data_IF_102359919317
#
_entry.id   IF_102359919317
#
_cell.length_a   1.000
_cell.length_b   1.000
_cell.length_c   1.000
_cell.angle_alpha   90.00
_cell.angle_beta   90.00
_cell.angle_gamma   90.00
#
_symmetry.space_group_name_H-M   'P 1'
#
loop_
_entity.id
_entity.type
_entity.pdbx_description
1 polymer ?
#
# COMPACT_ATOMS: atom_id res chain seq x y z
N UNK A 1 -0.09 -29.84 22.54
CA UNK A 1 0.85 -28.50 23.16
C UNK A 1 0.35 -27.36 22.35
N UNK A 2 -0.70 -27.20 21.70
CA UNK A 2 -1.28 -25.91 21.63
C UNK A 2 -2.44 -25.53 22.72
N UNK A 3 -2.84 -26.32 22.74
CA UNK A 3 -4.25 -26.50 24.32
C UNK A 3 -3.34 -26.01 25.64
N UNK A 4 -2.19 -26.88 25.68
CA UNK A 4 -1.68 -26.38 27.10
C UNK A 4 -0.81 -24.96 27.27
N UNK A 5 -0.31 -24.33 25.80
CA UNK A 5 -0.06 -23.01 26.00
C UNK A 5 -1.27 -21.38 25.94
N UNK A 6 -2.14 -22.37 25.06
CA UNK A 6 -3.39 -21.75 25.38
C UNK A 6 -4.09 -21.05 26.74
N UNK A 7 -4.36 -22.37 27.59
CA UNK A 7 -4.62 -22.43 28.61
C UNK A 7 -3.90 -21.67 29.92
N UNK A 8 -2.63 -21.17 29.65
CA UNK A 8 -1.38 -20.17 30.21
C UNK A 8 -1.90 -19.28 30.12
N UNK A 9 -2.82 -18.58 29.26
CA UNK A 9 -2.51 -17.11 28.90
C UNK A 9 -4.41 -16.77 28.50
N UNK A 10 -5.31 -17.65 28.67
CA UNK A 10 -6.50 -17.01 29.00
C UNK A 10 -7.22 -17.18 29.99
N UNK A 11 -7.99 -15.76 30.41
CA UNK A 11 -8.69 -16.66 32.23
C UNK A 11 -9.75 -17.66 31.81
N UNK A 12 -9.91 -17.65 33.37
CA UNK A 12 -10.26 -18.75 33.57
C UNK A 12 -11.72 -19.26 33.28
N UNK A 13 -12.69 -18.28 33.60
CA UNK A 13 -13.77 -18.16 32.92
C UNK A 13 -14.41 -17.96 31.19
N UNK A 14 -13.01 -18.21 31.09
CA UNK A 14 -13.35 -18.74 29.33
C UNK A 14 -13.30 -19.92 28.53
N UNK A 15 -14.09 -20.54 28.06
CA UNK A 15 -13.76 -21.94 27.54
C UNK A 15 -12.95 -21.81 26.28
N UNK A 16 -12.15 -22.72 26.10
CA UNK A 16 -10.98 -22.91 24.78
C UNK A 16 -11.30 -24.27 24.13
N UNK A 17 -11.97 -23.82 22.95
CA UNK A 17 -12.97 -24.62 22.45
C UNK A 17 -12.35 -24.86 21.04
N UNK A 18 -12.42 -26.36 20.22
CA UNK A 18 -12.11 -26.79 19.14
C UNK A 18 -13.22 -26.56 18.03
N UNK A 19 -12.77 -25.42 17.24
CA UNK A 19 -13.96 -25.17 16.01
C UNK A 19 -14.69 -26.14 15.37
N UNK A 20 -14.37 -27.50 14.98
CA UNK A 20 -15.10 -28.31 14.40
C UNK A 20 -16.32 -29.16 15.25
N UNK A 21 -15.99 -29.11 16.89
CA UNK A 21 -17.17 -29.15 18.19
C UNK A 21 -18.29 -28.86 17.67
N UNK A 22 -18.01 -27.56 17.34
CA UNK A 22 -19.66 -26.40 16.83
C UNK A 22 -19.62 -25.67 15.73
N UNK A 23 -18.68 -26.08 15.07
CA UNK A 23 -19.24 -25.59 13.56
C UNK A 23 -19.26 -26.71 12.52
N UNK A 24 -19.87 -26.74 11.37
CA UNK A 24 -19.88 -27.32 10.26
C UNK A 24 -18.70 -26.67 8.90
N UNK A 25 -18.13 -27.68 8.69
CA UNK A 25 -16.66 -26.83 7.91
C UNK A 25 -17.18 -27.16 6.49
N UNK A 26 -17.19 -27.19 5.32
CA UNK A 26 -17.57 -27.83 3.97
C UNK A 26 -16.49 -26.57 2.69
N UNK A 27 -15.57 -27.44 2.07
CA UNK A 27 -15.48 -26.81 0.99
C UNK A 27 -16.60 -26.96 -0.25
N UNK A 28 -15.88 -25.25 -0.94
CA UNK A 28 -16.74 -25.64 -2.40
C UNK A 28 -16.18 -26.30 -2.98
N UNK A 29 -16.76 -26.25 -4.64
CA UNK A 29 -16.52 -26.79 -5.44
C UNK A 29 -16.59 -26.05 -7.05
N UNK A 30 -16.01 -26.58 -7.79
CA UNK A 30 -15.59 -25.98 -9.30
C UNK A 30 -16.50 -26.89 -10.18
N UNK A 31 -17.48 -26.36 -10.99
CA UNK A 31 -18.02 -27.20 -12.00
C UNK A 31 -16.83 -27.62 -13.34
N UNK A 32 -16.78 -28.10 -13.97
CA UNK A 32 -15.87 -28.93 -14.81
C UNK A 32 -16.67 -29.04 -16.02
N UNK A 33 -16.01 -28.62 -17.75
CA UNK A 33 -15.13 -27.43 -17.17
C UNK A 33 -16.08 -26.36 -16.41
N UNK A 34 -15.23 -24.86 -16.30
CA UNK A 34 -16.21 -23.85 -16.08
C UNK A 34 -16.79 -23.56 -17.20
N UNK A 35 -15.97 -23.18 -18.13
CA UNK A 35 -16.21 -22.49 -19.47
C UNK A 35 -17.97 -23.10 -19.59
N UNK A 36 -17.91 -23.70 -19.93
CA UNK A 36 -19.74 -24.30 -20.18
C UNK A 36 -20.37 -24.28 -18.97
N UNK A 37 -19.55 -23.62 -17.84
CA UNK A 37 -21.34 -23.24 -16.62
C UNK A 37 -21.16 -21.64 -16.78
N UNK A 38 -20.21 -21.21 -17.34
CA UNK A 38 -20.16 -19.35 -17.08
C UNK A 38 -21.57 -18.96 -17.76
N UNK A 39 -22.00 -17.63 -17.26
CA UNK A 39 -22.88 -17.08 -17.84
C UNK A 39 -22.79 -15.35 -17.42
N UNK A 40 -23.15 -14.72 -18.72
CA UNK A 40 -23.35 -13.03 -18.49
C UNK A 40 -24.67 -12.81 -18.36
N UNK A 41 -25.44 -14.19 -18.40
CA UNK A 41 -27.01 -13.48 -17.70
C UNK A 41 -27.46 -13.28 -16.60
N UNK A 42 -28.48 -12.22 -16.43
CA UNK A 42 -28.84 -11.58 -15.00
C UNK A 42 -29.26 -12.84 -13.83
N UNK A 43 -29.57 -14.15 -14.62
CA UNK A 43 -30.56 -14.96 -13.58
C UNK A 43 -29.21 -15.80 -13.44
N UNK A 44 -28.14 -15.47 -14.00
CA UNK A 44 -26.78 -16.01 -13.19
C UNK A 44 -26.57 -15.88 -11.96
N UNK A 45 -25.84 -17.34 -11.20
CA UNK A 45 -25.51 -17.13 -10.01
C UNK A 45 -24.27 -16.63 -9.50
N UNK A 46 -23.66 -15.63 -9.12
CA UNK A 46 -22.74 -15.36 -8.57
C UNK A 46 -21.76 -16.62 -8.30
N UNK A 47 -20.37 -16.74 -9.18
CA UNK A 47 -19.23 -17.51 -8.73
C UNK A 47 -18.30 -16.81 -7.94
N UNK A 48 -18.34 -17.11 -6.44
CA UNK A 48 -17.34 -16.56 -6.04
C UNK A 48 -15.87 -17.24 -5.97
N UNK A 49 -15.04 -16.72 -6.79
CA UNK A 49 -13.25 -16.83 -6.43
C UNK A 49 -12.80 -16.02 -5.38
N UNK A 50 -11.09 -16.52 -5.51
CA UNK A 50 -10.10 -15.97 -4.37
C UNK A 50 -10.16 -14.79 -5.09
N UNK A 51 -10.43 -14.42 -6.23
CA UNK A 51 -9.72 -12.67 -6.88
C UNK A 51 -11.05 -11.69 -6.94
N UNK A 52 -11.63 -12.06 -6.31
CA UNK A 52 -12.94 -11.07 -6.36
C UNK A 52 -12.85 -10.62 -5.08
N UNK A 53 -11.96 -10.33 -4.39
CA UNK A 53 -12.23 -9.71 -2.99
C UNK A 53 -11.00 -9.19 -2.26
N UNK A 54 -10.36 -7.68 -1.87
CA UNK A 54 -8.99 -7.63 -1.47
C UNK A 54 -9.06 -8.51 -0.34
N UNK A 55 -7.32 -8.65 0.05
CA UNK A 55 -7.10 -8.65 1.13
C UNK A 55 -7.45 -7.98 2.14
N UNK A 56 -7.84 -6.95 2.60
CA UNK A 56 -8.71 -6.30 3.39
C UNK A 56 -9.70 -6.06 3.62
N UNK A 57 -10.73 -6.94 3.20
CA UNK A 57 -12.21 -6.63 2.52
C UNK A 57 -12.62 -7.64 3.42
N UNK A 58 -13.53 -7.07 4.60
CA UNK A 58 -13.93 -8.10 5.43
C UNK A 58 -15.22 -8.84 4.60
N UNK A 59 -15.87 -8.41 3.85
CA UNK A 59 -16.66 -8.22 3.29
C UNK A 59 -17.42 -8.65 1.82
N UNK A 60 -17.59 -9.68 1.11
CA UNK A 60 -17.61 -10.09 0.07
C UNK A 60 -19.05 -9.24 -0.39
N UNK A 61 -18.81 -8.26 -1.25
CA UNK A 61 -20.08 -7.59 -2.06
C UNK A 61 -20.49 -7.81 -3.77
N UNK A 62 -19.67 -8.38 -4.62
CA UNK A 62 -19.57 -8.53 -5.69
C UNK A 62 -18.65 -9.68 -6.10
N UNK A 63 -18.98 -10.51 -7.27
CA UNK A 63 -18.37 -10.88 -8.12
C UNK A 63 -18.17 -10.19 -9.63
N UNK A 64 -16.73 -10.66 -10.35
CA UNK A 64 -17.09 -10.55 -11.93
C UNK A 64 -17.58 -11.92 -12.35
N UNK A 65 -17.83 -12.88 -12.36
CA UNK A 65 -18.40 -13.85 -12.90
C UNK A 65 -19.53 -14.50 -12.02
N UNK A 66 -20.37 -15.11 -13.35
CA UNK A 66 -21.35 -15.64 -12.43
C UNK A 66 -21.57 -16.94 -13.31
N UNK A 67 -22.36 -18.00 -12.88
CA UNK A 67 -22.24 -19.57 -13.43
C UNK A 67 -24.32 -19.70 -14.04
N UNK A 68 -24.45 -20.77 -14.41
CA UNK A 68 -25.67 -21.10 -14.94
C UNK A 68 -26.19 -22.11 -13.86
N UNK A 69 -27.81 -21.72 -13.43
CA UNK A 69 -28.34 -23.15 -12.57
C UNK A 69 -27.87 -24.17 -12.20
N UNK A 70 -27.45 -24.80 -13.57
CA UNK A 70 -27.20 -26.15 -13.59
C UNK A 70 -26.30 -26.50 -13.16
N UNK A 71 -25.42 -25.14 -13.00
CA UNK A 71 -23.97 -25.55 -12.03
C UNK A 71 -23.98 -25.48 -10.44
N UNK A 72 -24.92 -25.41 -9.68
CA UNK A 72 -24.78 -25.18 -8.15
C UNK A 72 -24.57 -26.32 -7.58
N UNK A 73 -25.35 -27.52 -8.63
CA UNK A 73 -25.24 -28.73 -8.22
C UNK A 73 -23.72 -29.29 -7.86
N UNK A 74 -22.91 -28.68 -8.81
CA UNK A 74 -21.31 -29.36 -8.90
C UNK A 74 -20.51 -28.44 -7.74
N UNK A 75 -21.51 -27.32 -7.12
CA UNK A 75 -20.59 -26.19 -6.09
C UNK A 75 -21.17 -26.81 -4.67
N UNK A 76 -20.75 -25.25 -4.00
CA UNK A 76 -21.24 -25.09 -2.97
C UNK A 76 -22.24 -23.53 -2.79
N UNK A 77 -23.71 -23.64 -2.55
CA UNK A 77 -24.13 -22.46 -2.30
C UNK A 77 -24.00 -21.93 -0.65
N UNK A 78 -23.97 -20.25 -0.99
CA UNK A 78 -23.59 -19.56 0.04
C UNK A 78 -24.30 -18.58 0.36
N UNK A 79 -25.02 -18.31 1.64
CA UNK A 79 -26.01 -17.31 1.87
C UNK A 79 -24.99 -15.96 2.27
N UNK A 80 -25.88 -14.36 2.39
CA UNK A 80 -25.74 -13.51 3.19
C UNK A 80 -25.68 -13.96 4.53
N UNK A 81 -24.12 -13.22 5.25
CA UNK A 81 -24.01 -13.93 6.42
C UNK A 81 -23.23 -15.02 6.98
N UNK A 82 -22.97 -16.05 5.59
CA UNK A 82 -21.79 -16.75 5.74
C UNK A 82 -20.55 -16.57 6.05
N UNK A 83 -19.75 -17.24 6.84
CA UNK A 83 -18.47 -17.16 7.04
C UNK A 83 -17.84 -17.85 6.13
N UNK A 84 -16.75 -17.64 4.99
CA UNK A 84 -15.83 -18.30 4.08
C UNK A 84 -14.29 -18.06 4.60
N UNK A 85 -13.52 -19.33 4.49
CA UNK A 85 -12.42 -18.95 4.83
C UNK A 85 -11.40 -19.52 3.20
N UNK A 86 -10.45 -18.94 2.82
CA UNK A 86 -9.60 -19.16 1.98
C UNK A 86 -8.88 -20.44 2.16
N UNK A 87 -8.69 -21.05 1.36
CA UNK A 87 -8.33 -22.43 1.68
C UNK A 87 -6.63 -22.37 1.16
N UNK A 88 -6.28 -21.71 -0.24
CA UNK A 88 -4.85 -21.60 -0.82
C UNK A 88 -4.73 -20.24 -1.10
N UNK A 89 -3.66 -19.57 -1.83
CA UNK A 89 -3.26 -18.60 -2.10
C UNK A 89 -3.52 -17.53 -0.83
N UNK A 90 -4.30 -16.97 -0.71
CA UNK A 90 -4.76 -16.08 0.20
C UNK A 90 -5.11 -16.95 2.17
N UNK A 91 -3.98 -17.63 2.12
CA UNK A 91 -4.20 -18.64 3.05
C UNK A 91 -4.89 -18.64 4.67
N UNK A 92 -5.93 -18.83 4.96
CA UNK A 92 -6.22 -18.81 6.10
C UNK A 92 -7.24 -17.43 6.41
N UNK A 93 -7.40 -16.72 5.42
CA UNK A 93 -8.53 -15.56 5.31
C UNK A 93 -9.79 -15.23 5.41
N UNK A 94 -10.47 -15.32 6.35
CA UNK A 94 -11.79 -15.22 6.78
C UNK A 94 -12.72 -13.51 5.84
N UNK A 95 -13.89 -14.35 5.36
CA UNK A 95 -14.68 -13.30 4.94
C UNK A 95 -16.15 -13.18 5.30
N UNK A 96 -16.75 -12.44 5.05
CA UNK A 96 -18.45 -12.44 5.70
C UNK A 96 -19.04 -12.13 4.62
N UNK A 97 -20.01 -13.48 3.77
CA UNK A 97 -20.77 -13.03 2.53
C UNK A 97 -21.92 -11.97 2.81
N UNK A 98 -21.98 -11.10 2.14
CA UNK A 98 -22.83 -9.90 1.76
C UNK A 98 -23.22 -9.96 0.21
N UNK A 99 -23.64 -11.29 -0.41
CA UNK A 99 -24.10 -11.66 -1.62
C UNK A 99 -24.78 -13.21 -1.41
N UNK A 100 -25.17 -13.50 -2.12
CA UNK A 100 -25.63 -15.22 -2.52
C UNK A 100 -24.89 -15.53 -3.24
N UNK A 101 -24.57 -16.94 -3.53
CA UNK A 101 -23.80 -17.51 -4.53
C UNK A 101 -23.12 -18.72 -4.58
N UNK A 102 -22.41 -19.20 -5.43
CA UNK A 102 -21.45 -20.11 -5.54
C UNK A 102 -20.12 -20.08 -4.93
N UNK A 103 -19.29 -20.83 -4.32
CA UNK A 103 -18.11 -20.87 -3.45
C UNK A 103 -17.67 -21.66 -4.72
N UNK A 104 -16.03 -21.22 -5.33
CA UNK A 104 -14.97 -22.34 -5.88
C UNK A 104 -14.29 -23.27 -5.07
N UNK A 105 -13.66 -24.29 -5.60
CA UNK A 105 -12.82 -24.79 -4.49
C UNK A 105 -11.63 -24.86 -3.91
N UNK A 106 -11.01 -23.58 -3.98
CA UNK A 106 -10.68 -22.10 -2.99
C UNK A 106 -11.02 -22.17 -1.78
N UNK A 107 -12.44 -22.10 -1.48
CA UNK A 107 -12.93 -21.84 -0.30
C UNK A 107 -13.53 -23.09 0.35
N UNK A 108 -13.37 -22.76 1.76
CA UNK A 108 -14.34 -23.18 3.10
C UNK A 108 -15.16 -22.59 3.41
N UNK A 109 -16.65 -22.99 3.57
CA UNK A 109 -17.57 -22.37 4.14
C UNK A 109 -17.66 -23.39 5.81
N UNK A 110 -18.05 -22.25 6.69
CA UNK A 110 -18.27 -22.43 7.91
C UNK A 110 -18.87 -21.61 8.76
N UNK A 111 -20.36 -22.61 9.23
CA UNK A 111 -22.14 -22.68 9.48
C UNK A 111 -22.00 -23.23 10.70
N UNK A 112 -23.74 -22.89 11.30
CA UNK A 112 -24.23 -23.53 12.28
C UNK A 112 -22.96 -23.58 13.67
N UNK A 113 -22.55 -22.09 13.69
CA UNK A 113 -21.75 -21.78 14.47
C UNK A 113 -21.96 -20.83 15.74
N UNK A 114 -23.42 -20.63 15.39
CA UNK A 114 -24.27 -19.50 16.32
C UNK A 114 -24.62 -20.04 17.33
N UNK A 115 -24.66 -20.88 17.51
CA UNK A 115 -24.99 -21.41 18.93
C UNK A 115 -23.64 -21.33 19.96
N UNK A 116 -22.73 -20.90 19.43
CA UNK A 116 -21.34 -21.01 20.51
C UNK A 116 -20.92 -19.29 20.26
N UNK A 117 -20.63 -19.08 18.69
CA UNK A 117 -19.79 -18.08 18.44
C UNK A 117 -20.80 -16.40 18.00
N UNK A 118 -20.56 -15.13 18.20
CA UNK A 118 -21.26 -14.53 17.09
C UNK A 118 -19.96 -14.38 16.15
N UNK A 119 -20.87 -13.89 15.31
CA UNK A 119 -19.99 -13.95 13.98
C UNK A 119 -19.08 -13.29 13.35
N UNK A 120 -19.42 -11.87 13.80
CA UNK A 120 -18.36 -10.51 13.97
C UNK A 120 -16.97 -11.31 14.62
N UNK A 121 -17.08 -11.90 16.18
CA UNK A 121 -16.23 -12.46 17.30
C UNK A 121 -15.21 -13.78 16.24
N UNK A 122 -16.01 -14.71 15.90
CA UNK A 122 -15.46 -15.57 15.16
C UNK A 122 -14.63 -15.07 13.38
N UNK A 123 -15.11 -14.37 13.00
CA UNK A 123 -14.09 -13.39 12.12
C UNK A 123 -13.01 -13.35 12.24
N UNK A 124 -13.06 -12.16 13.69
CA UNK A 124 -11.63 -11.90 14.36
C UNK A 124 -10.90 -12.36 14.67
N UNK A 125 -11.51 -13.79 15.38
CA UNK A 125 -10.14 -15.16 16.37
C UNK A 125 -10.08 -15.83 14.96
N UNK A 126 -10.65 -15.66 13.52
CA UNK A 126 -9.87 -16.71 12.81
C UNK A 126 -8.83 -15.55 11.99
N UNK A 127 -9.18 -14.70 12.53
CA UNK A 127 -7.85 -13.28 11.36
C UNK A 127 -6.56 -13.23 12.60
N UNK A 128 -6.75 -14.28 13.37
CA UNK A 128 -6.01 -13.59 14.70
C UNK A 128 -4.50 -14.55 14.72
N UNK A 129 -3.65 -13.68 14.92
CA UNK A 129 -2.13 -13.94 14.69
C UNK A 129 -2.31 -15.65 15.55
N UNK A 130 -2.72 -15.66 16.63
CA UNK A 130 -3.01 -16.75 17.15
C UNK A 130 -3.41 -18.19 16.13
N UNK A 131 -4.70 -18.12 15.35
CA UNK A 131 -5.14 -18.80 14.32
C UNK A 131 -4.26 -19.09 13.23
N UNK A 132 -3.53 -17.70 13.03
CA UNK A 132 -2.42 -18.07 12.27
C UNK A 132 -1.34 -19.08 12.41
N UNK A 133 -0.77 -18.83 13.69
CA UNK A 133 0.40 -19.58 14.33
C UNK A 133 -0.59 -21.16 14.26
N UNK A 134 -1.34 -21.27 14.45
CA UNK A 134 -1.91 -23.07 14.18
C UNK A 134 -1.98 -23.51 13.14
N UNK A 135 -2.57 -22.36 12.01
CA UNK A 135 -2.79 -22.49 10.41
C UNK A 135 -1.34 -22.97 10.23
N UNK A 136 0.16 -22.02 10.47
CA UNK A 136 1.03 -22.29 9.76
C UNK A 136 1.63 -23.52 10.15
N UNK A 137 1.39 -24.42 11.64
CA UNK A 137 1.60 -25.29 12.47
C UNK A 137 1.34 -26.73 11.78
N UNK A 138 -0.11 -26.30 11.05
CA UNK A 138 -0.67 -27.42 10.60
C UNK A 138 -0.44 -27.78 9.46
N UNK A 139 0.14 -27.00 8.42
CA UNK A 139 1.02 -27.17 7.10
C UNK A 139 2.20 -27.35 7.24
N UNK A 140 3.22 -27.39 8.55
CA UNK A 140 4.26 -27.81 8.22
C UNK A 140 4.21 -29.30 7.78
N UNK A 141 5.19 -29.51 7.09
CA UNK A 141 5.31 -31.14 6.98
C UNK A 141 4.80 -31.40 4.82
N UNK A 142 3.63 -30.59 4.91
CA UNK A 142 2.63 -30.94 3.57
C UNK A 142 4.12 -30.16 2.10
N UNK A 143 4.03 -30.75 0.84
CA UNK A 143 3.97 -30.05 -0.08
C UNK A 143 3.35 -29.01 -0.31
N UNK A 144 2.76 -28.67 -0.05
CA UNK A 144 1.09 -27.99 -0.23
C UNK A 144 0.81 -26.75 0.49
N UNK A 145 0.37 -25.59 1.01
CA UNK A 145 0.16 -25.08 1.60
C UNK A 145 -1.39 -24.77 1.62
N UNK A 146 -1.73 -25.74 1.81
CA UNK A 146 -3.20 -26.10 1.69
C UNK A 146 -4.23 -26.20 3.05
N UNK A 147 -5.09 -25.16 3.47
CA UNK A 147 -6.17 -25.63 4.26
C UNK A 147 -7.42 -26.76 4.06
N UNK A 148 -7.50 -27.57 4.88
CA UNK A 148 -8.50 -28.19 4.13
C UNK A 148 -9.39 -28.48 5.66
N UNK A 149 -10.70 -28.79 5.34
CA UNK A 149 -11.75 -29.24 6.35
C UNK A 149 -11.33 -29.35 7.63
N UNK A 150 -10.32 -30.39 7.59
CA UNK A 150 -9.82 -31.48 8.75
C UNK A 150 -9.11 -30.32 9.92
N UNK A 151 -8.11 -29.90 9.04
CA UNK A 151 -7.32 -29.20 9.44
C UNK A 151 -7.86 -27.80 10.31
N UNK A 152 -9.08 -27.04 9.78
CA UNK A 152 -10.16 -25.98 10.28
C UNK A 152 -10.75 -26.74 11.33
N UNK A 153 -11.12 -27.91 11.01
CA UNK A 153 -12.28 -28.06 11.90
C UNK A 153 -11.36 -28.37 13.66
N UNK A 154 -9.59 -28.43 13.68
CA UNK A 154 -8.67 -28.36 14.51
C UNK A 154 -8.60 -27.55 15.23
N UNK A 155 -8.96 -26.20 14.76
CA UNK A 155 -8.26 -25.02 15.25
C UNK A 155 -8.84 -24.27 17.10
N UNK A 156 -8.39 -24.42 17.75
CA UNK A 156 -8.40 -24.07 18.95
C UNK A 156 -8.36 -22.57 19.01
N UNK A 157 -10.08 -22.27 19.61
CA UNK A 157 -10.01 -20.98 19.93
C UNK A 157 -10.61 -20.63 21.05
N UNK A 158 -10.31 -19.32 21.87
CA UNK A 158 -10.58 -19.02 22.90
C UNK A 158 -12.43 -18.15 22.83
N UNK A 159 -13.21 -18.78 23.89
CA UNK A 159 -14.58 -18.41 24.04
C UNK A 159 -15.21 -18.04 24.64
N UNK A 160 -15.01 -16.74 25.30
CA UNK A 160 -15.91 -15.72 26.24
C UNK A 160 -17.47 -16.10 26.03
N UNK A 161 -17.79 -15.82 27.22
CA UNK A 161 -19.72 -15.45 26.74
C UNK A 161 -19.81 -14.52 25.79
N UNK A 162 -21.24 -14.70 25.56
CA UNK A 162 -21.68 -14.36 23.87
C UNK A 162 -21.74 -12.87 23.86
N UNK A 163 -22.18 -11.97 25.05
CA UNK A 163 -21.78 -10.69 25.74
C UNK A 163 -20.90 -9.78 25.39
N UNK A 164 -20.07 -10.57 25.88
CA UNK A 164 -18.20 -10.18 25.59
C UNK A 164 -17.64 -10.54 24.42
N UNK A 165 -18.17 -11.30 23.35
CA UNK A 165 -17.78 -11.59 21.93
C UNK A 165 -18.18 -10.38 21.03
N UNK A 166 -19.91 -10.25 21.32
CA UNK A 166 -20.21 -8.80 21.13
C UNK A 166 -19.54 -7.81 20.87
N UNK A 167 -19.35 -7.58 22.43
CA UNK A 167 -18.43 -6.64 22.53
C UNK A 167 -17.39 -6.30 21.75
N UNK A 168 -16.51 -7.42 22.22
CA UNK A 168 -14.90 -7.71 21.35
C UNK A 168 -15.25 -7.19 19.95
N UNK A 169 -16.18 -7.98 19.45
CA UNK A 169 -16.47 -7.67 17.98
C UNK A 169 -17.27 -6.29 17.26
N UNK A 170 -17.30 -5.43 18.21
CA UNK A 170 -18.14 -4.02 17.96
C UNK A 170 -16.82 -3.24 17.93
N UNK A 171 -16.43 -3.33 19.04
CA UNK A 171 -14.79 -2.66 19.56
C UNK A 171 -14.09 -2.64 18.05
N UNK A 172 -13.52 -3.68 17.71
CA UNK A 172 -13.20 -4.30 16.72
C UNK A 172 -13.09 -3.70 15.04
N UNK A 173 -15.00 -3.89 15.30
CA UNK A 173 -15.28 -3.30 13.85
C UNK A 173 -15.69 -1.70 13.69
N UNK A 174 -15.47 -1.14 15.18
CA UNK A 174 -15.42 0.55 14.86
C UNK A 174 -13.72 0.92 14.89
N UNK A 175 -12.81 0.23 14.75
CA UNK A 175 -11.06 0.45 14.41
C UNK A 175 -11.27 0.40 13.18
N UNK A 176 -12.19 -1.07 12.43
CA UNK A 176 -11.76 -1.33 10.86
C UNK A 176 -12.39 -0.27 10.27
N UNK A 177 -14.00 0.27 10.99
CA UNK A 177 -14.25 1.54 10.19
C UNK A 177 -13.63 2.80 10.39
N UNK A 178 -12.90 3.21 11.07
CA UNK A 178 -11.73 4.10 11.11
C UNK A 178 -10.65 4.13 10.13
N UNK A 179 -10.26 2.97 10.26
CA UNK A 179 -9.02 2.44 9.57
C UNK A 179 -9.53 2.67 7.79
N UNK A 180 -10.88 2.40 7.60
CA UNK A 180 -11.45 2.44 6.33
C UNK A 180 -11.69 3.85 5.82
N UNK A 181 -12.06 4.60 6.91
CA UNK A 181 -12.79 5.92 6.71
C UNK A 181 -11.71 7.05 6.43
N UNK A 182 -9.98 6.44 7.21
CA UNK A 182 -8.97 7.07 6.94
C UNK A 182 -8.38 7.03 5.63
N UNK A 183 -8.57 5.64 5.27
CA UNK A 183 -7.80 5.51 3.92
C UNK A 183 -8.79 5.90 2.74
N UNK A 184 -9.97 6.23 2.83
CA UNK A 184 -10.58 7.00 1.76
C UNK A 184 -10.54 8.42 1.80
N UNK A 185 -10.29 9.01 3.21
CA UNK A 185 -10.11 10.06 2.99
C UNK A 185 -8.59 10.23 2.03
N UNK A 186 -7.70 9.99 2.89
CA UNK A 186 -6.32 10.07 2.28
C UNK A 186 -6.05 10.16 0.46
N UNK A 187 -6.92 8.81 -0.01
CA UNK A 187 -7.20 8.83 -1.31
C UNK A 187 -8.11 10.42 -1.25
N UNK A 188 -8.99 10.53 -1.74
CA UNK A 188 -9.76 11.88 -1.51
C UNK A 188 -8.61 13.39 -1.41
N UNK A 189 -7.91 12.93 -0.45
CA UNK A 189 -7.37 14.13 -0.30
C UNK A 189 -5.80 14.54 -1.15
N UNK A 190 -5.21 13.00 -1.56
CA UNK A 190 -4.52 12.86 -2.73
C UNK A 190 -4.73 13.31 -4.14
N UNK A 191 -5.84 13.17 -4.53
CA UNK A 191 -6.74 13.24 -5.58
C UNK A 191 -6.97 14.88 -5.86
N UNK A 192 -7.38 15.32 -4.51
CA UNK A 192 -7.39 16.65 -4.79
C UNK A 192 -6.06 17.62 -4.81
N UNK A 193 -4.99 17.02 -4.16
CA UNK A 193 -3.59 17.99 -4.19
C UNK A 193 -2.99 17.35 -5.46
N UNK A 194 -3.43 16.27 -6.44
CA UNK A 194 -2.78 16.05 -7.29
C UNK A 194 -3.73 16.65 -8.69
N UNK A 195 -5.00 17.13 -8.20
CA UNK A 195 -6.11 18.42 -8.98
C UNK A 195 -5.27 19.61 -8.81
N UNK A 196 -5.19 20.20 -7.56
CA UNK A 196 -4.91 21.37 -7.43
C UNK A 196 -3.61 21.43 -7.83
N UNK A 197 -2.71 20.83 -7.98
CA UNK A 197 -1.50 20.97 -8.55
C UNK A 197 -1.12 20.85 -10.16
N UNK A 198 -1.86 20.75 -10.89
CA UNK A 198 -1.98 20.32 -12.55
C UNK A 198 -2.74 21.80 -12.64
N UNK A 199 -3.14 22.64 -11.51
CA UNK A 199 -3.97 23.68 -12.08
C UNK A 199 -3.44 24.90 -12.08
N UNK A 200 -2.64 25.11 -10.49
CA UNK A 200 -1.40 25.91 -10.07
C UNK A 200 -0.13 25.87 -10.80
N UNK A 201 0.44 24.72 -10.81
CA UNK A 201 1.74 24.46 -11.85
C UNK A 201 1.23 24.79 -13.41
N UNK A 202 0.59 24.99 -13.50
CA UNK A 202 0.33 25.05 -15.07
C UNK A 202 -0.22 26.31 -15.50
N UNK A 203 -0.43 27.19 -14.78
CA UNK A 203 -0.80 28.79 -14.85
C UNK A 203 -2.48 28.94 -15.28
N UNK A 204 -3.68 27.25 -15.45
CA UNK A 204 -4.93 27.38 -15.09
C UNK A 204 -5.36 28.13 -14.36
N UNK A 205 -5.16 28.66 -13.40
CA UNK A 205 -5.68 29.03 -11.94
C UNK A 205 -4.71 29.44 -11.27
N UNK A 206 -4.31 31.39 -11.43
CA UNK A 206 -3.79 31.99 -10.76
C UNK A 206 -4.31 32.31 -9.34
N UNK A 207 -3.38 32.14 -8.65
CA UNK A 207 -3.71 32.87 -7.07
C UNK A 207 -3.81 34.49 -7.13
N UNK A 208 -4.79 34.59 -6.06
CA UNK A 208 -5.62 36.52 -5.98
C UNK A 208 -3.73 37.17 -5.64
N UNK A 209 -4.17 38.38 -6.36
CA UNK A 209 -3.01 39.35 -5.99
C UNK A 209 -1.32 39.26 -7.06
N UNK A 210 -1.55 38.06 -7.50
CA UNK A 210 -0.62 37.85 -8.87
C UNK A 210 -1.08 38.39 -9.74
N UNK A 211 -0.37 39.22 -10.69
CA UNK A 211 -0.55 39.81 -12.11
C UNK A 211 0.77 39.40 -13.15
N UNK A 212 0.58 39.75 -14.25
CA UNK A 212 1.57 39.68 -15.28
C UNK A 212 1.79 38.06 -16.22
N UNK A 213 2.03 38.23 -16.99
CA UNK A 213 1.85 37.01 -17.89
C UNK A 213 3.03 36.12 -17.74
N UNK A 214 2.87 34.96 -17.58
CA UNK A 214 4.01 33.74 -17.36
C UNK A 214 4.70 33.65 -18.17
N UNK A 215 6.83 33.53 -17.74
CA UNK A 215 8.02 33.49 -18.39
C UNK A 215 8.51 31.85 -19.18
N UNK A 216 8.04 31.96 -20.44
CA UNK A 216 8.98 30.58 -20.71
C UNK A 216 10.23 30.95 -20.46
N UNK A 217 11.01 29.57 -19.87
CA UNK A 217 11.91 29.39 -19.54
C UNK A 217 12.32 27.81 -20.26
N UNK A 218 13.57 27.46 -20.23
CA UNK A 218 14.29 26.41 -20.19
C UNK A 218 15.16 25.85 -18.95
N UNK A 219 14.66 24.40 -18.87
CA UNK A 219 15.33 23.92 -17.57
C UNK A 219 16.80 23.77 -17.65
N UNK A 220 17.52 23.47 -18.27
CA UNK A 220 18.31 22.62 -18.38
C UNK A 220 19.75 24.22 -18.86
N UNK A 221 18.84 25.25 -19.17
CA UNK A 221 19.75 27.10 -19.08
C UNK A 221 19.58 27.17 -17.87
N UNK A 222 18.86 26.99 -17.17
CA UNK A 222 18.51 27.61 -15.40
C UNK A 222 18.95 26.91 -14.57
N UNK A 223 19.45 25.70 -15.17
CA UNK A 223 20.11 24.69 -14.02
C UNK A 223 21.48 24.24 -14.16
N UNK A 224 21.94 24.01 -13.33
CA UNK A 224 23.43 22.65 -12.85
C UNK A 224 22.79 22.01 -13.17
N UNK A 225 22.76 20.75 -14.11
CA UNK A 225 22.17 19.75 -14.02
C UNK A 225 23.65 18.64 -13.82
N UNK A 226 23.93 17.86 -12.74
CA UNK A 226 25.32 17.10 -12.54
C UNK A 226 24.54 15.70 -12.04
N UNK A 227 24.96 14.80 -12.23
CA UNK A 227 25.24 13.49 -11.73
C UNK A 227 26.71 12.42 -11.53
N UNK A 228 26.50 11.38 -11.18
CA UNK A 228 28.07 10.91 -10.56
C UNK A 228 28.43 10.30 -12.49
N UNK A 229 29.63 10.45 -13.12
CA UNK A 229 30.27 10.42 -13.79
C UNK A 229 30.49 8.68 -13.86
N UNK A 230 30.46 7.90 -15.15
CA UNK A 230 30.65 7.25 -15.72
C UNK A 230 31.92 6.08 -15.15
N UNK A 231 33.16 6.91 -15.20
CA UNK A 231 34.04 6.05 -15.39
C UNK A 231 34.51 6.67 -13.45
N UNK A 232 33.32 7.58 -12.54
CA UNK A 232 33.42 7.58 -10.75
C UNK A 232 32.09 6.26 -10.21
N UNK A 233 31.82 5.55 -11.50
CA UNK A 233 31.01 5.07 -11.13
C UNK A 233 31.08 3.72 -10.14
N UNK A 234 30.00 3.41 -9.22
CA UNK A 234 30.06 2.96 -7.91
C UNK A 234 29.70 0.72 -8.51
N UNK A 235 30.91 0.12 -7.86
CA UNK A 235 30.50 -1.04 -7.88
C UNK A 235 29.50 -1.62 -6.98
N UNK A 236 28.78 -2.80 -6.68
CA UNK A 236 27.80 -3.00 -5.79
C UNK A 236 29.00 -3.34 -4.47
N UNK A 237 29.82 -3.88 -4.49
CA UNK A 237 30.69 -4.21 -3.49
C UNK A 237 31.00 -2.40 -2.64
N UNK A 238 30.91 -1.26 -3.18
CA UNK A 238 31.17 -0.32 -2.88
C UNK A 238 29.83 0.39 -1.97
N UNK A 239 28.70 -0.52 -2.27
CA UNK A 239 27.28 -0.24 -1.76
C UNK A 239 27.45 -0.67 0.11
N UNK A 240 27.69 0.00 0.97
CA UNK A 240 28.08 -0.12 2.24
C UNK A 240 26.44 -0.11 2.79
N UNK A 241 26.42 -1.17 4.23
CA UNK A 241 25.45 -0.91 4.94
C UNK A 241 25.15 -0.11 5.77
N UNK A 242 26.62 0.41 6.26
CA UNK A 242 26.96 1.74 7.09
C UNK A 242 28.36 2.22 6.35
N UNK A 243 28.70 3.57 6.67
CA UNK A 243 29.49 4.70 6.26
C UNK A 243 29.19 5.88 6.50
N UNK A 244 30.34 6.83 5.70
CA UNK A 244 30.18 7.93 6.00
C UNK A 244 29.14 9.19 5.65
N UNK A 245 28.66 8.43 4.31
CA UNK A 245 27.36 9.65 3.65
C UNK A 245 26.41 8.47 2.61
N UNK A 246 25.43 8.77 3.22
CA UNK A 246 24.30 8.78 2.51
C UNK A 246 24.80 8.21 1.23
N UNK A 247 24.45 7.25 0.18
CA UNK A 247 24.42 6.96 -1.34
C UNK A 247 23.01 7.18 -1.92
N UNK A 248 22.59 8.07 -2.63
CA UNK A 248 21.62 7.90 -3.04
C UNK A 248 21.14 7.56 -4.43
N UNK A 249 20.37 6.48 -4.49
CA UNK A 249 20.06 5.92 -6.09
C UNK A 249 18.73 6.24 -6.41
N UNK A 250 18.28 5.69 -7.41
CA UNK A 250 16.86 5.94 -8.19
C UNK A 250 15.77 5.02 -7.19
N UNK A 251 16.32 3.81 -6.44
CA UNK A 251 15.14 2.81 -5.78
C UNK A 251 14.92 3.96 -4.21
N UNK A 252 15.75 4.58 -3.67
CA UNK A 252 15.46 5.53 -2.70
C UNK A 252 14.42 6.65 -3.01
N UNK A 253 13.90 6.81 -4.41
CA UNK A 253 12.62 8.10 -4.03
C UNK A 253 11.61 7.13 -3.69
N UNK A 254 10.81 7.89 -2.67
CA UNK A 254 9.32 7.79 -2.54
C UNK A 254 8.49 8.66 -2.26
N UNK A 255 7.39 8.76 -3.03
CA UNK A 255 6.50 9.73 -2.93
C UNK A 255 7.21 11.28 -2.77
N UNK A 256 8.34 11.68 -3.69
CA UNK A 256 9.10 12.52 -3.41
C UNK A 256 9.32 13.22 -2.27
N UNK A 257 9.72 12.42 -2.01
CA UNK A 257 10.87 12.20 -0.96
C UNK A 257 12.04 11.58 -1.39
N UNK A 258 13.47 11.39 0.18
CA UNK A 258 14.49 10.24 -0.24
C UNK A 258 13.75 9.29 0.93
N UNK A 259 13.56 7.83 0.87
CA UNK A 259 13.66 6.97 1.76
C UNK A 259 15.03 6.54 2.76
N UNK A 260 15.34 7.44 3.36
CA UNK A 260 16.89 7.31 4.04
C UNK A 260 17.41 6.19 4.61
N UNK A 261 16.17 5.12 5.09
CA UNK A 261 16.54 4.29 5.53
C UNK A 261 16.20 2.95 4.63
N UNK A 262 16.12 3.14 3.96
CA UNK A 262 16.73 2.31 2.88
C UNK A 262 18.06 2.89 1.52
N UNK A 263 18.53 3.73 2.08
CA UNK A 263 19.66 4.16 1.80
C UNK A 263 21.15 2.99 1.82
N UNK A 264 21.79 2.58 0.71
CA UNK A 264 23.05 2.26 0.93
C UNK A 264 24.46 3.93 1.41
N UNK A 265 25.33 3.34 1.64
CA UNK A 265 26.05 4.07 2.22
C UNK A 265 27.43 4.17 0.87
N UNK A 266 28.58 4.92 1.61
CA UNK A 266 29.78 4.91 0.94
C UNK A 266 30.59 5.58 2.01
N UNK A 267 32.13 5.38 1.89
CA UNK A 267 33.66 5.65 2.35
C UNK A 267 33.16 7.79 2.50
N UNK A 268 34.11 8.30 2.95
CA UNK A 268 35.04 9.44 2.82
C UNK A 268 35.09 9.93 1.51
N UNK A 269 36.16 8.39 0.62
CA UNK A 269 36.68 9.26 -0.34
C UNK A 269 36.18 8.75 -1.66
N UNK A 270 35.21 8.21 -1.45
CA UNK A 270 33.87 8.09 -2.48
C UNK A 270 32.90 9.47 -2.51
N UNK A 271 32.68 10.10 -1.40
CA UNK A 271 31.97 10.91 -1.09
C UNK A 271 32.49 12.30 -1.69
N UNK A 272 34.00 12.43 -1.22
CA UNK A 272 35.16 13.93 -1.44
C UNK A 272 35.57 13.52 -3.24
N UNK A 273 35.44 12.75 -3.64
CA UNK A 273 35.96 12.68 -5.02
C UNK A 273 35.26 13.50 -6.00
N UNK A 274 33.93 13.81 -5.90
CA UNK A 274 33.11 15.07 -6.43
C UNK A 274 32.14 15.82 -5.48
N UNK A 275 32.65 16.99 -5.32
CA UNK A 275 31.64 18.04 -4.82
C UNK A 275 30.33 18.14 -5.34
N UNK A 276 30.36 17.91 -6.82
CA UNK A 276 28.96 18.81 -7.75
C UNK A 276 27.72 17.77 -7.37
N UNK A 277 27.94 16.59 -7.10
CA UNK A 277 26.78 15.47 -7.21
C UNK A 277 26.89 14.87 -5.44
N UNK A 278 27.77 16.18 -4.28
CA UNK A 278 26.96 16.50 -2.87
C UNK A 278 25.50 17.24 -2.63
N UNK A 279 24.70 16.45 -1.89
CA UNK A 279 23.47 16.92 -1.96
C UNK A 279 23.28 17.78 -0.21
N UNK A 280 22.33 18.59 -0.70
CA UNK A 280 21.83 19.53 0.64
C UNK A 280 20.58 19.62 0.29
N UNK A 281 20.03 19.85 1.79
CA UNK A 281 18.51 20.03 2.22
C UNK A 281 18.10 21.51 1.30
N UNK A 282 17.21 21.44 0.88
CA UNK A 282 16.67 22.44 -1.13
C UNK A 282 17.06 22.00 -1.91
N UNK A 283 18.00 20.53 -2.19
CA UNK A 283 18.67 19.91 -3.79
C UNK A 283 17.34 19.39 -4.12
N UNK A 284 16.76 19.50 -4.99
CA UNK A 284 15.85 18.94 -6.50
C UNK A 284 16.38 17.79 -6.86
N UNK A 285 16.46 16.61 -6.64
CA UNK A 285 16.93 15.30 -7.36
C UNK A 285 15.82 14.68 -8.28
N UNK A 286 16.73 14.11 -9.73
CA UNK A 286 15.73 13.89 -10.70
C UNK A 286 16.07 12.39 -11.17
N UNK A 287 15.80 11.29 -11.59
CA UNK A 287 15.99 9.61 -11.58
C UNK A 287 16.30 10.06 -13.05
N UNK A 288 17.10 9.47 -13.83
CA UNK A 288 17.87 9.68 -15.07
C UNK A 288 18.03 8.13 -16.05
N UNK A 289 18.04 6.97 -14.84
CA UNK A 289 18.06 5.74 -14.88
C UNK A 289 16.96 4.81 -14.14
N UNK A 290 16.97 3.65 -14.62
CA UNK A 290 15.65 2.39 -14.18
C UNK A 290 14.19 3.11 -14.52
N UNK A 291 13.79 3.39 -13.45
CA UNK A 291 12.47 4.52 -13.48
C UNK A 291 12.65 6.14 -13.62
N UNK A 292 12.72 5.86 -15.29
CA UNK A 292 12.85 7.62 -15.31
C UNK A 292 11.77 8.63 -14.98
N UNK A 293 12.33 9.75 -14.33
CA UNK A 293 11.16 10.75 -14.08
C UNK A 293 10.43 11.00 -12.75
N UNK A 294 11.68 10.07 -11.79
CA UNK A 294 10.80 10.47 -10.36
C UNK A 294 11.67 11.60 -9.87
N UNK A 295 11.04 11.71 -8.44
CA UNK A 295 11.71 13.50 -8.77
C UNK A 295 11.63 13.78 -7.28
N UNK A 296 12.67 13.80 -6.33
CA UNK A 296 12.97 14.22 -4.96
C UNK A 296 12.84 15.54 -4.08
N UNK A 297 12.44 15.96 -3.42
CA UNK A 297 13.29 17.61 -2.82
C UNK A 297 13.42 17.18 -1.39
N UNK A 298 14.78 17.34 -1.01
CA UNK A 298 15.80 16.69 0.05
C UNK A 298 15.31 18.25 1.02
N UNK A 299 14.58 17.60 2.09
CA UNK A 299 14.03 18.65 3.30
C UNK A 299 14.99 17.70 4.64
N UNK A 300 15.27 17.10 5.04
CA UNK A 300 15.47 16.35 6.09
C UNK A 300 16.48 15.28 6.33
N UNK A 301 17.89 16.00 5.77
CA UNK A 301 18.85 15.44 5.57
C UNK A 301 19.44 15.53 6.90
N UNK A 302 19.97 14.55 7.41
CA UNK A 302 20.70 14.68 8.84
C UNK A 302 22.50 14.28 8.92
N UNK A 303 22.93 13.53 7.77
CA UNK A 303 23.89 13.60 7.55
C UNK A 303 24.64 13.56 5.85
N UNK A 304 26.40 13.96 5.83
CA UNK A 304 26.55 14.28 4.13
C UNK A 304 25.87 12.90 3.44
N UNK A 305 25.44 13.17 2.23
CA UNK A 305 24.63 12.76 0.86
C UNK A 305 25.62 12.50 -0.16
N UNK A 306 25.88 11.66 -1.48
CA UNK A 306 26.20 12.28 -2.63
C UNK A 306 25.50 11.07 -3.73
N UNK A 307 24.91 11.05 -4.52
CA UNK A 307 24.42 10.32 -5.83
C UNK A 307 24.63 9.32 -6.11
N UNK A 308 24.15 8.45 -6.80
CA UNK A 308 24.54 7.41 -7.75
C UNK A 308 24.21 7.90 -9.07
N UNK A 309 25.39 7.57 -10.29
CA UNK A 309 25.10 7.66 -11.58
C UNK A 309 23.75 7.74 -11.84
N UNK A 310 22.58 7.30 -11.82
CA UNK A 310 21.74 7.45 -12.37
C UNK A 310 20.92 8.40 -11.42
N UNK A 311 20.88 9.04 -10.77
CA UNK A 311 20.13 10.25 -10.01
C UNK A 311 21.17 11.65 -11.01
N UNK A 312 20.10 12.38 -11.25
CA UNK A 312 20.37 14.11 -11.55
C UNK A 312 20.31 14.89 -10.03
N UNK A 313 21.03 15.72 -9.39
CA UNK A 313 20.74 16.83 -8.65
C UNK A 313 20.67 17.53 -9.90
N UNK A 314 19.55 18.84 -9.84
CA UNK A 314 18.96 19.86 -10.38
C UNK A 314 18.91 21.24 -9.68
N UNK A 315 20.00 22.08 -9.98
CA UNK A 315 20.52 23.25 -9.19
C UNK A 315 20.23 24.15 -9.72
N UNK A 316 19.22 25.59 -9.32
CA UNK A 316 18.89 26.68 -9.95
C UNK A 316 20.16 27.51 -9.96
N UNK A 317 20.82 27.87 -11.17
CA UNK A 317 21.70 29.24 -11.38
C UNK A 317 21.05 30.37 -11.91
N UNK A 318 20.08 30.49 -11.65
CA UNK A 318 19.08 31.79 -11.95
C UNK A 318 18.06 31.54 -11.01
N UNK A 319 17.75 33.11 -10.72
CA UNK A 319 16.28 33.32 -10.16
C UNK A 319 15.02 33.37 -10.78
N UNK A 320 15.41 31.96 -11.96
CA UNK A 320 14.03 32.48 -12.44
C UNK A 320 12.66 30.92 -12.05
N UNK A 321 13.17 30.35 -11.23
CA UNK A 321 12.59 29.45 -10.45
C UNK A 321 13.56 29.14 -9.04
N UNK A 322 12.00 28.59 -8.29
CA UNK A 322 12.96 27.97 -6.90
C UNK A 322 12.91 26.84 -7.15
N UNK A 323 13.57 26.21 -6.45
CA UNK A 323 13.82 24.44 -6.32
C UNK A 323 12.59 23.92 -6.26
N UNK A 324 11.87 24.16 -4.92
CA UNK A 324 10.74 23.78 -4.20
C UNK A 324 9.53 23.89 -5.41
N UNK A 325 9.03 24.93 -6.41
CA UNK A 325 8.46 25.06 -7.07
C UNK A 325 8.94 24.60 -8.46
N UNK A 326 9.59 24.13 -8.85
CA UNK A 326 9.94 23.49 -9.94
C UNK A 326 9.86 21.63 -9.61
N UNK A 327 10.08 21.20 -8.28
CA UNK A 327 9.86 19.85 -7.97
C UNK A 327 8.10 19.65 -8.54
N UNK A 328 7.27 20.64 -7.78
CA UNK A 328 6.06 20.42 -7.95
C UNK A 328 5.69 20.13 -9.75
N UNK A 329 6.59 21.38 -10.35
CA UNK A 329 6.62 21.17 -11.93
C UNK A 329 6.76 19.74 -13.20
N UNK A 330 7.90 19.36 -12.07
CA UNK A 330 8.35 17.79 -12.34
C UNK A 330 7.48 16.54 -12.39
N UNK A 331 6.98 17.09 -10.58
CA UNK A 331 5.64 15.65 -10.45
C UNK A 331 4.82 15.84 -11.52
N UNK A 332 4.35 17.19 -12.20
CA UNK A 332 2.96 17.38 -12.66
C UNK A 332 3.14 16.82 -14.26
N UNK A 333 1.75 16.70 -14.61
CA UNK A 333 1.32 16.00 -15.75
C UNK A 333 2.22 16.60 -17.36
N UNK A 334 3.32 18.22 -17.16
CA UNK A 334 3.77 18.97 -17.79
C UNK A 334 5.18 18.02 -17.98
N UNK A 335 5.80 17.73 -17.19
CA UNK A 335 7.15 16.87 -17.12
C UNK A 335 6.61 15.77 -17.56
N UNK A 336 5.83 14.88 -17.39
CA UNK A 336 5.31 13.70 -17.80
C UNK A 336 4.94 13.49 -19.44
N UNK A 337 4.28 14.11 -19.93
CA UNK A 337 4.18 14.27 -21.04
C UNK A 337 5.37 14.66 -21.96
N UNK A 338 6.19 15.75 -21.43
CA UNK A 338 7.73 15.81 -22.25
C UNK A 338 8.41 14.73 -21.73
N UNK A 339 8.56 13.92 -21.05
CA UNK A 339 8.78 12.38 -20.99
C UNK A 339 8.49 11.37 -21.97
N UNK A 340 6.98 11.60 -22.27
CA UNK A 340 6.08 10.85 -23.41
C UNK A 340 6.70 11.17 -24.73
N UNK A 341 6.51 12.28 -24.70
CA UNK A 341 7.14 13.14 -26.35
C UNK A 341 8.66 12.30 -26.60
N UNK A 342 9.52 12.40 -25.87
CA UNK A 342 11.03 11.92 -26.12
C UNK A 342 10.78 10.18 -26.29
N UNK A 343 9.89 9.67 -25.40
CA UNK A 343 9.73 8.23 -25.60
C UNK A 343 8.50 7.90 -27.23
N UNK A 344 8.19 8.87 -27.82
CA UNK A 344 7.54 8.46 -29.35
C UNK A 344 8.26 8.02 -30.25
N UNK A 345 8.35 6.84 -30.23
CA UNK A 345 9.03 5.76 -31.35
C UNK A 345 10.52 4.73 -30.53
N UNK A 346 10.31 4.69 -29.69
CA UNK A 346 11.28 4.24 -28.83
C UNK A 346 11.45 4.06 -26.91
N UNK A 347 11.32 2.83 -26.59
CA UNK A 347 11.61 2.77 -25.01
C UNK A 347 12.73 3.60 -24.14
N UNK A 348 12.05 4.87 -23.91
CA UNK A 348 13.40 5.70 -23.42
C UNK A 348 13.81 4.79 -22.08
N UNK A 349 15.48 4.07 -22.41
CA UNK A 349 16.08 3.48 -21.15
C UNK A 349 16.86 4.44 -20.02
N UNK A 350 17.03 5.90 -21.09
CA UNK A 350 18.01 6.51 -20.08
C UNK A 350 17.90 8.94 -20.62
N UNK A 351 17.82 8.88 -19.31
CA UNK A 351 17.67 10.27 -19.60
C UNK A 351 18.44 11.21 -19.67
N UNK A 352 18.89 11.72 -20.69
CA UNK A 352 20.31 12.17 -21.11
C UNK A 352 19.97 13.53 -20.55
N UNK A 353 21.73 14.77 -20.19
CA UNK A 353 21.35 16.08 -19.94
C UNK A 353 20.71 16.74 -21.15
N UNK A 354 21.34 15.84 -22.52
CA UNK A 354 20.99 16.78 -23.71
C UNK A 354 19.20 16.99 -24.09
N UNK A 355 18.72 16.05 -23.59
CA UNK A 355 17.07 15.78 -23.86
C UNK A 355 16.22 17.16 -23.23
N UNK A 356 16.68 17.28 -21.56
CA UNK A 356 16.53 18.59 -20.77
C UNK A 356 17.12 19.73 -21.81
N UNK A 357 17.70 20.07 -22.01
CA UNK A 357 18.00 20.89 -23.50
C UNK A 357 16.55 20.99 -24.31
N UNK A 358 15.63 20.41 -24.53
CA UNK A 358 14.42 20.38 -24.98
C UNK A 358 13.05 20.57 -24.19
N UNK A 359 13.41 20.80 -22.59
CA UNK A 359 12.05 20.91 -22.25
C UNK A 359 12.18 22.69 -21.80
N UNK A 360 11.52 23.16 -22.16
CA UNK A 360 10.95 24.46 -22.00
C UNK A 360 9.42 24.59 -21.53
N UNK A 361 9.15 25.36 -20.54
CA UNK A 361 8.00 25.72 -19.51
C UNK A 361 8.04 26.96 -19.19
N UNK A 362 6.73 27.54 -18.64
CA UNK A 362 6.17 28.30 -18.37
C UNK A 362 6.16 28.45 -16.83
N UNK A 363 6.62 29.44 -16.23
CA UNK A 363 6.64 29.77 -14.52
C UNK A 363 6.23 31.40 -14.27
N UNK A 364 5.71 31.12 -13.32
CA UNK A 364 5.33 32.70 -12.65
C UNK A 364 5.83 33.61 -12.55
N UNK A 365 6.32 35.47 -12.81
CA UNK A 365 7.60 35.80 -13.54
C UNK A 365 8.00 36.20 -12.07
N UNK A 366 7.78 35.98 -10.63
CA UNK A 366 8.23 36.00 -9.43
C UNK A 366 8.23 35.30 -8.85
N UNK A 367 9.18 35.11 -8.05
CA UNK A 367 9.75 34.37 -6.84
C UNK A 367 8.59 34.02 -6.03
N UNK A 368 7.86 35.06 -5.22
CA UNK A 368 6.50 34.99 -4.27
C UNK A 368 5.82 34.41 -5.01
N UNK A 369 5.38 34.50 -6.29
CA UNK A 369 4.14 33.67 -6.79
C UNK A 369 4.52 32.47 -6.85
N UNK A 370 5.71 31.72 -6.69
CA UNK A 370 5.96 30.44 -7.04
C UNK A 370 6.21 29.54 -5.62
N UNK A 371 6.19 30.54 -4.66
CA UNK A 371 6.68 30.36 -3.06
C UNK A 371 5.13 30.14 -2.37
N UNK A 372 4.03 31.20 -3.09
CA UNK A 372 2.82 31.17 -2.69
C UNK A 372 2.33 29.33 -3.24
N UNK A 373 2.94 29.32 -4.28
CA UNK A 373 2.08 27.70 -5.20
C UNK A 373 1.91 26.70 -3.77
N UNK A 374 3.57 27.12 -3.90
CA UNK A 374 4.77 25.92 -3.08
C UNK A 374 4.02 25.69 -1.47
N UNK A 375 3.69 26.87 -1.33
CA UNK A 375 3.29 27.14 0.36
C UNK A 375 1.92 25.92 -0.05
N UNK A 376 0.77 26.38 -0.52
CA UNK A 376 -0.54 25.47 -0.72
C UNK A 376 -0.08 24.16 -0.95
N UNK A 377 0.68 23.74 -1.89
CA UNK A 377 0.83 22.36 -2.21
C UNK A 377 1.67 21.65 -0.80
N UNK A 378 2.94 21.78 -0.54
CA UNK A 378 3.21 22.15 0.51
C UNK A 378 2.53 21.60 2.25
N UNK A 379 1.31 22.16 2.23
CA UNK A 379 0.51 22.05 3.12
C UNK A 379 -0.62 21.12 3.32
N UNK A 380 -1.02 20.43 1.56
CA UNK A 380 -1.49 19.64 0.92
C UNK A 380 -0.68 18.13 1.22
N UNK A 381 0.36 18.35 1.37
CA UNK A 381 1.29 17.19 1.42
C UNK A 381 1.61 16.94 2.76
N UNK A 382 1.89 17.72 3.63
CA UNK A 382 1.77 17.80 5.18
C UNK A 382 0.61 16.92 6.11
N UNK A 383 -0.81 17.38 5.50
CA UNK A 383 -1.74 17.28 5.63
C UNK A 383 -2.02 15.53 5.71
N UNK A 384 -1.52 15.36 4.31
CA UNK A 384 -1.58 13.72 3.93
C UNK A 384 -0.71 13.03 4.66
N UNK A 385 0.41 13.78 4.67
CA UNK A 385 1.39 12.85 5.99
C UNK A 385 1.11 12.34 6.94
N UNK A 386 0.11 13.60 7.68
CA UNK A 386 -0.26 13.42 8.97
C UNK A 386 -1.27 12.53 8.88
N UNK A 387 -2.13 12.67 7.88
CA UNK A 387 -3.25 11.43 7.91
C UNK A 387 -2.48 9.75 7.98
N UNK A 388 -1.32 9.63 6.73
CA UNK A 388 -0.99 8.42 6.32
C UNK A 388 -0.34 7.55 8.07
N UNK A 389 0.31 8.85 8.56
CA UNK A 389 0.91 8.36 9.95
C UNK A 389 0.03 8.31 11.18
N UNK A 390 -1.35 8.83 11.22
CA UNK A 390 -2.44 8.61 12.13
C UNK A 390 -2.96 7.13 11.53
N UNK A 391 -3.04 6.86 9.50
CA UNK A 391 -3.26 5.11 9.81
C UNK A 391 -2.88 4.11 10.27
N UNK A 392 -1.21 4.65 9.94
CA UNK A 392 -0.13 3.73 10.45
C UNK A 392 -0.51 3.24 12.23
N UNK A 393 -0.63 4.11 12.95
CA UNK A 393 -1.21 4.04 14.07
C UNK A 393 -2.21 3.08 14.91
N UNK A 394 -3.44 3.62 13.65
CA UNK A 394 -4.57 2.86 14.10
C UNK A 394 -4.17 1.26 13.79
N UNK A 395 -3.42 1.30 12.59
CA UNK A 395 -3.33 -0.28 12.13
C UNK A 395 -2.49 -1.11 13.13
N UNK A 396 -1.65 -0.13 13.77
CA UNK A 396 -0.72 -1.12 15.35
C UNK A 396 -1.72 -1.10 16.36
N UNK A 397 -2.31 -0.05 16.76
CA UNK A 397 -3.42 -0.64 17.60
C UNK A 397 -4.81 -1.13 17.65
N UNK A 398 -5.24 -1.48 16.04
CA UNK A 398 -6.04 -2.59 15.96
C UNK A 398 -5.27 -3.98 15.63
N UNK A 399 -3.81 -4.11 15.53
CA UNK A 399 -3.07 -5.45 15.98
C UNK A 399 -3.06 -5.62 17.40
N UNK A 400 -2.74 -4.68 17.89
CA UNK A 400 -2.69 -5.09 20.13
C UNK A 400 -3.82 -5.19 20.38
N UNK A 401 -5.13 -4.68 19.84
CA UNK A 401 -6.10 -4.82 20.13
C UNK A 401 -6.97 -6.25 19.86
N UNK A 402 -6.95 -7.10 19.02
CA UNK A 402 -6.60 -8.08 18.18
C UNK A 402 -5.89 -8.97 18.98
N UNK A 403 -4.91 -8.55 19.94
CA UNK A 403 -3.67 -9.46 20.64
C UNK A 403 -4.50 -9.65 21.91
N UNK A 404 -5.09 -8.92 22.56
CA UNK A 404 -5.24 -8.25 23.63
C UNK A 404 -6.66 -8.97 24.17
N UNK A 405 -7.69 -8.45 23.20
CA UNK A 405 -9.08 -8.43 23.42
C UNK A 405 -9.36 -10.29 23.15
N UNK A 406 -8.88 -10.37 21.93
CA UNK A 406 -8.79 -11.92 21.54
C UNK A 406 -8.57 -13.20 22.54
N UNK A 407 -7.55 -12.95 23.34
CA UNK A 407 -7.07 -13.45 24.25
C UNK A 407 -7.52 -13.39 25.86
N UNK A 408 -7.94 -12.30 26.05
CA UNK A 408 -9.12 -12.36 27.14
C UNK A 408 -7.82 -11.43 28.31
N UNK A 409 -6.61 -10.55 28.00
CA UNK A 409 -5.87 -10.42 28.57
C UNK A 409 -6.43 -9.00 29.00
N UNK A 410 -6.82 -8.51 28.37
CA UNK A 410 -8.04 -7.25 28.72
C UNK A 410 -9.22 -7.76 27.82
N UNK A 411 -9.97 -7.03 29.18
CA UNK A 411 -11.71 -7.68 29.29
C UNK A 411 -12.74 -6.08 28.70
N UNK A 412 -13.69 -6.95 27.97
CA UNK A 412 -14.67 -6.25 28.09
C UNK A 412 -16.08 -6.05 28.71
N UNK A 413 -16.41 -6.48 30.00
CA UNK A 413 -17.38 -7.00 30.78
C UNK A 413 -17.94 -5.51 31.70
#
# INVERSE_FOLDING_TARGET
MVNAILRTYIPDDWSVITLGNYAQIFRGGSPRPIQAFLTTSDQGINWIKIGDVGEEDKFIKSTEEKIVPEGVSRSRMVFRGDLILSNSMSYGRPYIMNIEGCIHDGWLVIQKYDRVFDRNYLYYALSSSLTMKQYVAMAAGSSVQNLNKEKVSKVVLPCPGISEQKSIAEVLSDIDTLIIDLKKLIRKKKDIRQGTMQILVTGKKRLDGFSGDWVKINLAKNSRLKARIGWQGLTTAEYLDEGYSYLITGTDFKDGHINWSGCHYVDYDRYAQDPNIQVSNGDLLLTKDGTIGKVAYISDLDRPATLNSGVFAVKPITNAYTAHFMFYVLESSVFKQFLQQLSAGSTINHLYQKDLVKFDLYVPPTTEEQEAITGILFDMDLEIYKLEEKLSKYQKIKQGMMEELLTGKVRLV
#
